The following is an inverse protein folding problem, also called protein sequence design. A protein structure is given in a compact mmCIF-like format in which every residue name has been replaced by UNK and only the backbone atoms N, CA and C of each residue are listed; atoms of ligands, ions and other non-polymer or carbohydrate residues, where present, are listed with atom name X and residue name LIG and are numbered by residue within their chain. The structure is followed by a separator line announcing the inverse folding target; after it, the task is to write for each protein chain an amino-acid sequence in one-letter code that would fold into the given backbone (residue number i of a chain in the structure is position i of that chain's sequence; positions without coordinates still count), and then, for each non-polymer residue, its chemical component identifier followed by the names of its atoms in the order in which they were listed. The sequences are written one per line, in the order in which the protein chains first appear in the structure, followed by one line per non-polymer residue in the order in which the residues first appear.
data_IF_564959566223
#
_entry.id   IF_564959566223
#
_cell.length_a   1.000
_cell.length_b   1.000
_cell.length_c   1.000
_cell.angle_alpha   90.00
_cell.angle_beta   90.00
_cell.angle_gamma   90.00
#
_symmetry.space_group_name_H-M   'P 1'
#
loop_
_entity.id
_entity.type
_entity.pdbx_description
1 polymer ?
#
# COMPACT_ATOMS: atom_id res chain seq x y z
N UNK A 1 9.39 -1.31 -8.62
CA UNK A 1 8.75 -0.02 -8.18
C UNK A 1 7.61 -0.22 -7.51
N UNK A 2 7.12 0.61 -6.46
CA UNK A 2 6.24 0.02 -5.69
C UNK A 2 5.33 1.39 -5.78
N UNK A 3 3.86 1.03 -6.09
CA UNK A 3 2.78 2.42 -6.29
C UNK A 3 1.77 2.28 -5.54
N UNK A 4 1.04 3.26 -5.51
CA UNK A 4 -0.92 3.04 -5.11
C UNK A 4 -1.52 2.63 -6.84
N UNK A 5 -2.39 1.56 -6.19
CA UNK A 5 -3.59 1.05 -7.22
C UNK A 5 -4.34 2.03 -7.52
N UNK A 6 -5.23 1.65 -8.82
CA UNK A 6 -6.37 2.47 -9.25
C UNK A 6 -7.43 3.26 -7.66
N UNK A 7 -7.58 2.07 -6.77
CA UNK A 7 -8.20 2.81 -5.38
C UNK A 7 -7.70 4.21 -4.46
N UNK A 8 -6.10 4.18 -4.91
CA UNK A 8 -5.40 5.09 -4.09
C UNK A 8 -5.35 5.05 -2.38
N UNK A 9 -5.59 3.84 -2.06
CA UNK A 9 -5.73 3.52 -0.38
C UNK A 9 -6.85 4.93 -0.20
N UNK A 10 -8.12 4.28 0.16
CA UNK A 10 -9.69 5.27 0.49
C UNK A 10 -9.68 6.23 -0.31
N UNK A 11 -9.56 6.37 -1.90
CA UNK A 11 -9.63 7.61 -2.64
C UNK A 11 -8.55 8.93 -2.78
N UNK A 12 -7.86 8.71 -1.96
CA UNK A 12 -6.66 9.88 -2.06
C UNK A 12 -6.46 9.86 -3.70
N UNK A 13 -6.39 11.32 -3.77
CA UNK A 13 -6.25 11.80 -5.14
C UNK A 13 -5.03 12.05 -5.94
N UNK A 14 -4.12 12.37 -5.10
CA UNK A 14 -2.76 12.29 -5.15
C UNK A 14 -2.14 10.62 -5.49
N UNK A 15 -2.70 9.76 -5.11
CA UNK A 15 -2.73 8.26 -5.34
C UNK A 15 -2.91 7.98 -6.41
N UNK A 16 -4.37 8.31 -7.22
CA UNK A 16 -4.76 7.71 -7.92
C UNK A 16 -4.32 8.66 -9.33
N UNK A 17 -3.83 9.83 -8.70
CA UNK A 17 -2.78 11.09 -10.15
C UNK A 17 -1.40 10.01 -10.17
N UNK A 18 -0.81 9.59 -9.02
CA UNK A 18 0.31 8.61 -9.55
C UNK A 18 0.07 7.62 -9.84
N UNK A 19 -1.06 6.54 -9.64
CA UNK A 19 -1.35 5.28 -10.69
C UNK A 19 -1.75 5.89 -11.82
N UNK A 20 -1.93 6.57 -12.44
CA UNK A 20 -2.76 6.70 -13.84
C UNK A 20 -1.40 7.56 -14.29
N UNK A 21 -0.53 8.11 -13.77
CA UNK A 21 0.39 8.86 -14.31
C UNK A 21 1.61 7.25 -14.47
N UNK A 22 2.00 6.66 -13.72
CA UNK A 22 2.90 5.59 -13.59
C UNK A 22 2.19 4.93 -14.62
N UNK A 23 0.96 4.40 -14.56
CA UNK A 23 0.48 3.38 -16.06
C UNK A 23 0.83 3.78 -17.18
N UNK A 24 0.31 5.23 -17.08
CA UNK A 24 0.72 5.63 -18.30
C UNK A 24 2.30 5.53 -19.27
N UNK A 25 2.94 6.11 -18.47
CA UNK A 25 4.66 6.52 -18.72
C UNK A 25 4.90 4.73 -18.79
N UNK A 26 4.00 3.55 -18.26
CA UNK A 26 4.80 1.90 -18.07
C UNK A 26 3.81 1.43 -19.60
N UNK A 27 2.69 1.75 -19.91
CA UNK A 27 2.06 1.33 -21.28
C UNK A 27 2.56 1.95 -22.48
N UNK A 28 2.90 3.66 -22.36
CA UNK A 28 3.07 4.38 -23.58
C UNK A 28 4.23 4.55 -23.69
N UNK A 29 5.02 5.07 -22.69
CA UNK A 29 6.57 5.69 -23.07
C UNK A 29 7.55 4.81 -22.38
N UNK A 30 7.29 3.45 -22.49
CA UNK A 30 8.10 2.20 -22.58
C UNK A 30 9.47 2.49 -21.06
N UNK A 31 8.89 3.65 -20.23
CA UNK A 31 10.29 3.53 -19.25
C UNK A 31 10.38 2.25 -18.24
N UNK A 32 9.99 1.51 -18.67
CA UNK A 32 10.34 -0.06 -18.06
C UNK A 32 10.51 -0.69 -19.55
N UNK A 33 12.25 -0.67 -19.76
CA UNK A 33 11.96 -1.92 -20.80
C UNK A 33 12.04 -3.11 -20.03
N UNK A 34 11.48 -3.98 -21.22
CA UNK A 34 11.30 -5.37 -20.72
C UNK A 34 11.98 -6.29 -20.39
N UNK A 35 13.53 -5.87 -20.93
CA UNK A 35 14.53 -6.54 -20.58
C UNK A 35 15.54 -6.31 -19.52
N UNK A 36 14.66 -4.51 -18.58
CA UNK A 36 15.78 -4.36 -17.31
C UNK A 36 15.03 -4.95 -16.55
N UNK A 37 14.30 -5.92 -16.00
CA UNK A 37 13.66 -6.53 -15.23
C UNK A 37 13.03 -6.10 -14.44
N UNK A 38 12.43 -4.69 -14.42
CA UNK A 38 11.93 -3.92 -13.71
C UNK A 38 10.43 -3.74 -13.56
N UNK A 39 9.70 -4.61 -12.14
CA UNK A 39 8.46 -4.33 -12.55
C UNK A 39 7.65 -3.51 -11.75
N UNK A 40 6.50 -3.04 -11.64
CA UNK A 40 5.55 -2.07 -10.98
C UNK A 40 4.78 -2.93 -10.45
N UNK A 41 4.89 -2.62 -9.16
CA UNK A 41 3.90 -3.57 -8.20
C UNK A 41 2.76 -1.96 -7.63
N UNK A 42 1.99 -2.85 -7.41
CA UNK A 42 0.75 -1.53 -6.98
C UNK A 42 0.10 -2.21 -5.93
N UNK A 43 -0.26 -1.40 -4.55
CA UNK A 43 -0.48 -1.78 -3.13
C UNK A 43 -2.31 -1.75 -3.66
N UNK A 44 -2.67 -3.06 -2.89
CA UNK A 44 -3.71 -3.33 -3.29
C UNK A 44 -5.19 -2.13 -2.14
N UNK A 45 -6.12 -1.49 -2.77
CA UNK A 45 -6.90 -0.49 -1.81
C UNK A 45 -8.08 -1.91 -1.47
N UNK A 46 -8.20 -1.64 -0.02
CA UNK A 46 -9.33 -2.43 0.57
C UNK A 46 -10.46 -1.38 1.01
N UNK A 47 -11.52 -2.54 1.23
CA UNK A 47 -12.70 -1.81 1.81
C UNK A 47 -12.36 -1.09 3.68
N UNK A 48 -13.15 -0.78 3.85
CA UNK A 48 -13.05 -0.17 5.36
C UNK A 48 -13.26 -0.98 6.74
N UNK A 49 -13.81 -2.66 6.01
CA UNK A 49 -13.66 -3.37 7.25
C UNK A 49 -12.15 -4.03 7.12
N UNK A 50 -11.66 -4.44 6.06
CA UNK A 50 -10.48 -5.06 5.74
C UNK A 50 -9.38 -4.23 5.89
N UNK A 51 -9.46 -3.10 6.10
CA UNK A 51 -8.72 -1.70 6.14
C UNK A 51 -8.29 -1.94 7.71
N UNK A 52 -9.43 -2.10 8.65
CA UNK A 52 -8.61 -2.11 10.10
C UNK A 52 -9.31 -3.16 11.14
N UNK A 53 -9.27 -3.99 10.45
CA UNK A 53 -9.26 -5.62 10.94
C UNK A 53 -7.53 -5.57 11.76
N UNK A 54 -6.76 -4.82 11.25
CA UNK A 54 -5.19 -4.78 11.59
C UNK A 54 -4.92 -6.28 11.06
N UNK A 55 -3.65 -6.90 11.71
CA UNK A 55 -3.09 -8.26 11.59
C UNK A 55 -4.38 -9.68 11.31
N UNK A 56 -5.45 -9.81 11.67
CA UNK A 56 -6.68 -10.30 11.43
C UNK A 56 -6.52 -10.57 10.37
N UNK A 57 -6.46 -9.55 9.16
CA UNK A 57 -6.29 -9.29 7.61
C UNK A 57 -5.28 -10.80 7.11
N UNK A 58 -4.39 -11.29 7.81
CA UNK A 58 -3.03 -11.98 7.67
C UNK A 58 -4.26 -13.25 6.81
N UNK A 59 -5.17 -13.36 6.99
CA UNK A 59 -6.34 -15.08 6.69
C UNK A 59 -6.93 -14.55 5.59
N UNK A 60 -7.87 -13.56 5.59
CA UNK A 60 -8.14 -13.27 3.98
C UNK A 60 -7.10 -12.57 2.96
N UNK A 61 -6.25 -11.98 3.67
CA UNK A 61 -5.46 -11.86 1.79
C UNK A 61 -4.33 -12.99 1.91
N UNK A 62 -4.70 -14.07 2.61
CA UNK A 62 -3.94 -15.41 1.76
C UNK A 62 -3.96 -15.92 1.07
N UNK A 63 -5.71 -15.89 1.29
CA UNK A 63 -6.99 -16.43 0.45
C UNK A 63 -7.42 -15.84 -0.84
N UNK A 64 -7.17 -14.77 -0.95
CA UNK A 64 -7.31 -13.80 -1.79
C UNK A 64 -6.18 -13.45 -3.28
N UNK A 65 -6.50 -13.57 -4.50
CA UNK A 65 -5.46 -13.50 -5.80
C UNK A 65 -4.47 -12.41 -5.29
N UNK A 66 -2.98 -12.09 -5.07
CA UNK A 66 -2.25 -11.62 -5.31
C UNK A 66 -1.01 -11.51 -5.61
N UNK A 67 0.12 -10.84 -6.57
CA UNK A 67 1.36 -11.03 -6.61
C UNK A 67 2.52 -11.23 -5.94
N UNK A 68 2.36 -10.36 -4.85
CA UNK A 68 3.22 -10.22 -3.62
C UNK A 68 2.53 -10.20 -2.23
N UNK A 69 2.71 -10.72 -1.79
CA UNK A 69 2.45 -10.64 0.24
C UNK A 69 3.10 -10.15 0.91
N UNK A 70 3.17 -9.13 1.83
CA UNK A 70 4.28 -8.57 2.62
C UNK A 70 3.57 -8.01 3.89
N UNK A 71 4.17 -9.45 4.81
CA UNK A 71 3.84 -9.26 6.12
C UNK A 71 5.11 -9.06 6.97
N UNK A 72 4.81 -7.44 7.77
CA UNK A 72 5.61 -7.10 8.50
C UNK A 72 5.90 -7.47 9.44
N UNK A 73 7.05 -7.91 10.30
CA UNK A 73 7.47 -8.47 11.72
C UNK A 73 7.01 -7.21 12.60
N UNK A 74 6.86 -7.00 13.96
CA UNK A 74 6.73 -6.46 15.05
C UNK A 74 7.78 -5.07 14.94
N UNK A 75 9.17 -5.42 14.85
CA UNK A 75 9.88 -4.23 14.67
C UNK A 75 9.92 -3.57 13.88
N UNK A 76 9.11 -4.12 12.63
CA UNK A 76 9.04 -3.28 11.04
C UNK A 76 7.98 -2.80 11.47
N UNK A 77 7.27 -3.20 11.89
CA UNK A 77 5.85 -2.61 12.31
C UNK A 77 5.92 -1.52 13.29
N UNK A 78 6.65 -1.32 14.60
CA UNK A 78 7.38 0.07 15.33
C UNK A 78 7.99 0.95 14.27
N UNK A 79 8.60 0.21 13.88
CA UNK A 79 9.74 1.27 12.85
C UNK A 79 9.24 2.37 12.18
N UNK A 80 8.01 1.72 11.62
CA UNK A 80 7.02 2.04 10.40
C UNK A 80 6.04 2.90 11.52
N UNK A 81 5.62 2.58 12.85
CA UNK A 81 4.73 3.87 13.83
C UNK A 81 5.61 4.94 14.01
N UNK A 82 6.96 4.62 14.52
CA UNK A 82 7.93 5.35 15.05
C UNK A 82 8.61 6.37 13.53
N UNK A 83 8.63 6.22 12.50
CA UNK A 83 8.81 6.91 11.19
C UNK A 83 7.27 7.86 11.52
N UNK A 84 5.88 7.36 11.50
CA UNK A 84 4.58 8.38 11.41
C UNK A 84 4.72 9.12 12.39
N UNK A 85 5.61 8.85 14.03
CA UNK A 85 4.97 9.74 14.82
C UNK A 85 6.43 11.05 14.95
N UNK A 86 7.35 11.00 13.53
CA UNK A 86 7.69 12.08 13.60
C UNK A 86 7.05 13.46 13.01
N UNK A 87 5.98 12.84 12.36
CA UNK A 87 5.22 14.05 11.53
C UNK A 87 3.71 14.85 12.66
N UNK A 88 4.40 15.12 13.77
CA UNK A 88 3.44 15.30 15.18
C UNK A 88 2.61 16.27 14.43
N UNK A 89 2.86 17.28 13.73
CA UNK A 89 1.82 18.15 13.00
C UNK A 89 0.81 17.42 11.78
N UNK A 90 0.73 16.49 12.12
CA UNK A 90 -0.12 15.60 10.46
C UNK A 90 -0.78 14.92 10.90
N UNK A 91 -0.29 14.27 12.81
CA UNK A 91 -1.03 13.06 13.52
C UNK A 91 -2.14 13.47 14.10
N UNK A 92 -2.91 13.62 13.12
CA UNK A 92 -3.80 14.32 13.63
C UNK A 92 -4.78 12.77 14.27
N UNK A 93 -6.19 12.59 15.01
CA UNK A 93 -6.56 11.62 15.95
C UNK A 93 -6.95 10.02 14.91
N UNK A 94 -7.60 10.63 13.30
CA UNK A 94 -7.93 9.85 12.36
C UNK A 94 -6.19 9.16 11.77
N UNK A 95 -5.42 9.13 12.24
CA UNK A 95 -4.04 8.74 12.02
C UNK A 95 -3.73 7.98 13.21
N UNK A 96 -3.90 8.73 14.34
CA UNK A 96 -3.94 7.42 15.44
C UNK A 96 -4.80 6.38 15.29
N UNK A 97 -6.18 6.26 14.70
CA UNK A 97 -6.81 5.06 14.65
C UNK A 97 -6.24 4.22 13.44
N UNK A 98 -5.61 4.63 12.45
CA UNK A 98 -4.90 4.24 11.34
C UNK A 98 -4.06 3.63 11.72
N UNK A 99 -2.58 4.07 13.32
CA UNK A 99 -1.48 3.33 13.77
C UNK A 99 -1.97 2.35 14.17
N UNK A 100 -3.28 2.14 15.01
CA UNK A 100 -3.43 1.03 15.82
C UNK A 100 -4.26 -0.29 14.97
N UNK A 101 -4.94 0.02 14.35
CA UNK A 101 -5.97 -0.92 13.55
C UNK A 101 -6.07 -1.02 11.89
N UNK A 102 -4.85 -0.38 11.40
CA UNK A 102 -4.94 -0.42 9.91
C UNK A 102 -3.99 -1.86 9.68
N UNK A 103 -4.51 -2.47 8.88
CA UNK A 103 -3.52 -3.22 8.24
C UNK A 103 -2.15 -3.01 7.53
N UNK A 104 -2.87 -1.30 6.84
CA UNK A 104 -1.51 -1.59 5.77
C UNK A 104 0.25 -0.95 6.81
N UNK A 105 -0.66 -1.24 8.31
CA UNK A 105 1.10 -1.40 8.91
C UNK A 105 1.77 -2.78 9.00
N UNK A 106 0.82 -3.89 8.47
CA UNK A 106 1.07 -5.19 8.85
C UNK A 106 1.34 -5.84 7.65
N UNK A 107 0.09 -5.91 7.23
CA UNK A 107 -0.32 -6.64 5.86
C UNK A 107 -0.45 -5.70 4.67
N UNK A 108 0.12 -5.91 3.64
CA UNK A 108 0.32 -5.28 2.37
C UNK A 108 0.50 -6.25 1.06
N UNK A 109 -0.55 -6.13 0.32
CA UNK A 109 -1.17 -7.50 -0.97
C UNK A 109 -0.65 -6.21 -1.94
N UNK A 110 0.10 -7.03 -2.82
CA UNK A 110 0.43 -6.07 -3.77
C UNK A 110 0.41 -6.72 -5.18
N UNK A 111 -0.17 -6.19 -6.27
CA UNK A 111 -0.31 -6.24 -7.97
C UNK A 111 0.87 -6.15 -8.67
N UNK A 112 0.65 -6.88 -9.58
CA UNK A 112 1.58 -6.48 -10.78
C UNK A 112 0.63 -5.24 -11.52
N UNK A 113 1.08 -3.73 -11.80
CA UNK A 113 0.80 -2.85 -12.67
C UNK A 113 0.59 -3.39 -14.10
#
# INVERSE_FOLDING_TARGET
VVTFDAGGVSGHANHISLYTAVRYNVCKLLWVPPWAGCRVLVLESVNLCRKYISFLDVLISYLLPRDALFILTEEETEQAKRAMRCHRSQLLWFRQLYLLFSRYLVVNSLHLL
#
